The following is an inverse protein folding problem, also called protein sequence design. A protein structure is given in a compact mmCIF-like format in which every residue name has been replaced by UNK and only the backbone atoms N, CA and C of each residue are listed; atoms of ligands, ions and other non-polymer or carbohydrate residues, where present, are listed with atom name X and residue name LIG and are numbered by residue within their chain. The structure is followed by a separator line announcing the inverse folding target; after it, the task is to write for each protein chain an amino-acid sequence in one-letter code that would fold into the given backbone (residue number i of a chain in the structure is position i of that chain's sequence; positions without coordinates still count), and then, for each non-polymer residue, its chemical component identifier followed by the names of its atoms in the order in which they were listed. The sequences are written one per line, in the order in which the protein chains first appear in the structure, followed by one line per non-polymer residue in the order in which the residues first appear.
data_IF_401304585696
#
_entry.id   IF_401304585696
#
_cell.length_a   1.000
_cell.length_b   1.000
_cell.length_c   1.000
_cell.angle_alpha   90.00
_cell.angle_beta   90.00
_cell.angle_gamma   90.00
#
_symmetry.space_group_name_H-M   'P 1'
#
loop_
_entity.id
_entity.type
_entity.pdbx_description
1 polymer ?
#
# COMPACT_ATOMS: atom_id res chain seq x y z
N UNK A 1 0.62 7.73 -4.74
CA UNK A 1 1.21 6.47 -3.87
C UNK A 1 1.57 7.36 -2.52
N UNK A 2 2.32 8.13 -1.84
CA UNK A 2 2.67 8.44 -0.34
C UNK A 2 0.67 8.50 0.83
N UNK A 3 0.20 8.77 0.12
CA UNK A 3 -1.40 9.07 0.81
C UNK A 3 -1.47 7.32 0.83
N UNK A 4 -1.91 6.56 0.13
CA UNK A 4 -1.84 5.10 0.22
C UNK A 4 -1.26 4.91 1.27
N UNK A 5 0.12 4.86 1.04
CA UNK A 5 1.14 4.37 2.14
C UNK A 5 0.79 5.15 3.29
N UNK A 6 0.58 6.05 3.67
CA UNK A 6 0.20 6.20 5.18
C UNK A 6 -1.20 5.77 5.60
N UNK A 7 -2.09 5.98 4.68
CA UNK A 7 -3.11 5.00 5.01
C UNK A 7 -3.30 3.75 6.04
N UNK A 8 -2.39 3.04 4.80
CA UNK A 8 -1.96 1.74 4.89
C UNK A 8 -1.40 1.50 6.48
N UNK A 9 -0.17 2.08 6.27
CA UNK A 9 0.61 2.32 7.54
C UNK A 9 0.10 3.04 8.92
N UNK A 10 -1.46 3.78 9.08
CA UNK A 10 -1.81 4.08 9.95
C UNK A 10 -2.37 2.87 10.36
N UNK A 11 -3.43 2.48 9.47
CA UNK A 11 -4.37 1.14 9.81
C UNK A 11 -3.78 0.00 10.11
N UNK A 12 -2.50 -0.36 9.30
CA UNK A 12 -2.13 -1.27 9.80
C UNK A 12 -0.81 -1.77 10.87
N UNK A 13 -0.51 -0.63 11.13
CA UNK A 13 0.65 -0.23 12.31
C UNK A 13 1.71 -0.72 11.53
N UNK A 14 1.75 -0.83 10.09
CA UNK A 14 2.80 -1.47 9.42
C UNK A 14 4.10 -0.85 9.59
N UNK A 15 5.61 -1.64 9.81
CA UNK A 15 6.49 -1.21 9.30
C UNK A 15 6.71 -0.92 7.63
N UNK A 16 8.07 -0.09 7.87
CA UNK A 16 8.89 -0.28 6.18
C UNK A 16 8.68 -1.44 5.52
N UNK A 17 9.42 -2.47 6.57
CA UNK A 17 9.67 -3.44 5.87
C UNK A 17 8.78 -4.32 5.49
N UNK A 18 6.95 -4.37 6.12
CA UNK A 18 6.05 -4.84 5.64
C UNK A 18 5.66 -4.33 4.43
N UNK A 19 5.56 -2.75 4.33
CA UNK A 19 5.49 -2.11 3.44
C UNK A 19 6.19 -2.41 1.77
N UNK A 20 7.49 -2.09 1.59
CA UNK A 20 8.26 -2.76 0.95
C UNK A 20 7.86 -4.33 0.15
N UNK A 21 7.52 -5.07 1.30
CA UNK A 21 7.41 -6.58 1.08
C UNK A 21 5.87 -7.08 0.48
N UNK A 22 4.86 -6.21 0.62
CA UNK A 22 3.38 -5.78 0.12
C UNK A 22 3.64 -6.28 -0.75
N UNK A 23 2.39 -7.32 -1.74
CA UNK A 23 2.24 -7.70 -2.85
C UNK A 23 1.02 -7.30 -3.39
N UNK A 24 0.76 -6.97 -4.84
CA UNK A 24 -0.70 -6.67 -5.40
C UNK A 24 -1.60 -7.92 -4.59
N UNK A 25 -1.00 -8.99 -5.19
CA UNK A 25 -2.15 -10.14 -4.79
C UNK A 25 -2.57 -10.01 -2.81
N UNK A 26 -1.48 -9.57 -2.19
CA UNK A 26 -2.00 -9.49 -0.81
C UNK A 26 -3.06 -8.55 -0.59
N UNK A 27 -3.69 -7.52 -1.37
CA UNK A 27 -4.94 -6.49 -1.00
C UNK A 27 -5.73 -7.06 -2.12
N UNK A 28 -7.14 -6.95 -0.98
CA UNK A 28 -8.34 -7.66 -2.16
C UNK A 28 -9.46 -6.56 -1.89
N UNK A 29 -9.68 -5.99 -2.38
CA UNK A 29 -10.65 -4.56 -2.72
C UNK A 29 -12.19 -5.06 -2.55
N UNK A 30 -12.56 -5.07 -1.90
CA UNK A 30 -14.24 -5.87 -1.17
C UNK A 30 -15.43 -4.52 -1.56
N UNK A 31 -15.27 -3.45 -2.75
CA UNK A 31 -16.36 -2.41 -2.69
C UNK A 31 -15.98 -1.47 -1.50
N UNK A 32 -16.55 -1.76 -0.53
CA UNK A 32 -17.00 -0.55 0.72
C UNK A 32 -15.36 -0.94 1.95
N UNK A 33 -14.90 -2.43 1.67
CA UNK A 33 -13.91 -2.41 2.03
C UNK A 33 -12.47 -3.14 1.52
N UNK A 34 -10.53 -2.75 2.58
CA UNK A 34 -9.89 -2.91 1.26
C UNK A 34 -9.39 -3.83 2.69
N UNK A 35 -9.18 -5.19 2.30
CA UNK A 35 -8.52 -6.46 3.30
C UNK A 35 -7.13 -6.17 2.39
N UNK A 36 -6.18 -6.51 3.53
CA UNK A 36 -4.81 -6.32 3.20
C UNK A 36 -4.39 -7.59 4.46
N UNK A 37 -3.68 -8.32 3.08
CA UNK A 37 -3.22 -9.55 3.92
C UNK A 37 -1.27 -9.01 4.32
N UNK A 38 -1.10 -9.43 5.70
CA UNK A 38 0.65 -9.45 5.63
C UNK A 38 1.25 -10.76 5.63
N UNK A 39 1.98 -11.51 4.71
CA UNK A 39 2.31 -12.91 4.62
C UNK A 39 3.89 -12.61 4.74
N UNK A 40 4.50 -13.33 6.48
CA UNK A 40 5.46 -12.72 6.97
C UNK A 40 5.90 -11.55 7.74
N UNK A 41 6.11 -11.46 8.75
CA UNK A 41 7.47 -10.74 9.24
C UNK A 41 8.67 -11.82 10.01
N UNK A 42 9.33 -11.46 10.25
CA UNK A 42 10.92 -11.83 10.73
C UNK A 42 10.66 -12.44 12.40
N UNK A 43 9.25 -12.40 12.85
CA UNK A 43 8.96 -12.96 14.35
C UNK A 43 7.16 -13.07 13.97
N UNK A 44 7.28 -13.61 13.31
CA UNK A 44 6.23 -15.05 12.78
C UNK A 44 4.37 -14.59 13.80
N UNK A 45 3.95 -13.43 13.09
CA UNK A 45 2.26 -13.96 12.71
C UNK A 45 1.81 -13.42 11.84
N UNK A 46 1.38 -14.22 10.58
CA UNK A 46 0.50 -13.65 9.26
C UNK A 46 -0.54 -12.78 10.12
N UNK A 47 -0.74 -11.32 9.68
CA UNK A 47 -2.09 -10.85 10.00
C UNK A 47 -2.95 -10.09 8.87
N UNK A 48 -4.04 -9.76 9.12
CA UNK A 48 -4.51 -9.43 8.30
C UNK A 48 -5.31 -7.95 8.95
N UNK A 49 -5.65 -7.15 8.22
CA UNK A 49 -6.18 -5.63 8.63
C UNK A 49 -7.49 -5.32 7.76
N UNK A 50 -8.67 -4.43 7.92
CA UNK A 50 -9.78 -4.21 6.82
C UNK A 50 -9.39 -2.50 7.15
N UNK A 51 -9.12 -1.70 6.08
CA UNK A 51 -9.32 -0.30 6.06
C UNK A 51 -10.94 -0.03 5.17
N UNK A 52 -12.14 1.09 6.02
CA UNK A 52 -12.84 1.13 5.52
C UNK A 52 -12.91 2.40 4.67
N UNK A 53 -13.92 2.53 3.73
CA UNK A 53 -14.48 3.97 2.76
C UNK A 53 -13.68 5.02 3.39
N UNK A 54 -14.34 5.42 4.85
CA UNK A 54 -14.28 6.26 5.62
C UNK A 54 -12.90 5.95 6.37
N UNK A 55 -11.57 6.43 6.38
CA UNK A 55 -9.99 6.66 7.30
C UNK A 55 -10.45 8.20 8.28
N UNK A 56 -10.72 8.38 9.29
CA UNK A 56 -10.92 8.81 10.26
C UNK A 56 -12.16 10.17 10.09
N UNK A 57 -13.15 9.27 9.24
CA UNK A 57 -14.22 10.18 8.66
C UNK A 57 -13.94 11.63 7.69
N UNK A 58 -12.74 11.55 6.92
CA UNK A 58 -12.38 12.90 6.59
C UNK A 58 -11.79 12.32 5.00
N UNK A 59 -11.19 11.20 5.05
CA UNK A 59 -10.36 10.40 3.83
C UNK A 59 -11.24 9.04 3.12
N UNK A 60 -11.27 9.26 2.11
CA UNK A 60 -12.17 8.48 1.26
C UNK A 60 -10.84 7.44 0.71
N UNK A 61 -10.40 5.87 1.32
CA UNK A 61 -9.34 5.44 1.56
C UNK A 61 -9.81 4.77 0.44
N UNK A 62 -10.99 4.13 -0.21
CA UNK A 62 -11.14 3.46 -1.23
C UNK A 62 -10.85 4.21 -2.31
N UNK A 63 -11.69 5.31 -2.30
CA UNK A 63 -11.18 5.80 -3.92
C UNK A 63 -9.77 6.24 -4.23
N UNK A 64 -9.05 6.54 -3.23
CA UNK A 64 -7.27 7.15 -3.15
C UNK A 64 -7.04 5.62 -3.33
N UNK A 65 -7.14 4.54 -3.02
CA UNK A 65 -6.54 3.22 -3.65
C UNK A 65 -7.19 2.96 -4.74
N UNK A 66 -8.37 3.11 -5.42
CA UNK A 66 -8.58 3.05 -6.62
C UNK A 66 -7.98 4.20 -7.73
N UNK A 67 -7.73 4.84 -7.00
CA UNK A 67 -7.44 6.41 -8.18
C UNK A 67 -5.47 5.33 -8.37
N UNK A 68 -4.87 4.92 -7.07
CA UNK A 68 -3.81 4.54 -7.17
C UNK A 68 -3.71 3.83 -7.91
N UNK A 69 -4.51 2.84 -7.70
CA UNK A 69 -4.12 1.28 -8.93
C UNK A 69 -4.25 1.32 -10.48
N UNK A 70 -5.33 2.49 -10.51
CA UNK A 70 -5.92 2.88 -11.96
C UNK A 70 -4.21 3.66 -12.35
N UNK A 71 -3.87 4.68 -11.66
CA UNK A 71 -2.70 5.27 -11.88
C UNK A 71 -1.58 4.46 -12.36
N UNK A 72 -1.34 3.34 -11.74
CA UNK A 72 -0.48 2.20 -11.80
C UNK A 72 0.10 1.27 -12.83
N UNK A 73 1.45 1.59 -13.32
CA UNK A 73 1.19 0.87 -14.67
C UNK A 73 1.15 -0.93 -14.49
N UNK A 74 -0.23 -1.33 -15.02
CA UNK A 74 -0.44 -2.67 -14.99
C UNK A 74 1.07 -3.49 -16.02
N UNK A 75 1.80 -2.92 -16.95
CA UNK A 75 3.71 -3.70 -17.03
C UNK A 75 4.73 -3.19 -16.10
N UNK A 76 4.35 -3.89 -15.13
CA UNK A 76 5.79 -4.61 -13.82
C UNK A 76 5.73 -5.56 -13.74
N UNK A 77 6.93 -6.04 -13.77
CA UNK A 77 8.08 -7.26 -14.05
C UNK A 77 8.15 -7.82 -12.72
N UNK A 78 7.69 -7.65 -12.10
CA UNK A 78 7.33 -7.98 -9.98
C UNK A 78 6.03 -7.72 -9.58
N UNK A 79 5.82 -8.27 -8.49
CA UNK A 79 4.62 -8.18 -7.83
C UNK A 79 4.18 -7.21 -6.63
N UNK A 80 5.72 -6.83 -6.31
CA UNK A 80 5.30 -5.52 -5.12
C UNK A 80 3.95 -4.54 -5.53
N UNK A 81 3.57 -4.13 -3.97
CA UNK A 81 2.20 -3.34 -4.13
C UNK A 81 3.01 -1.99 -4.39
N UNK A 82 3.81 -0.80 -3.81
CA UNK A 82 4.04 0.15 -4.42
C UNK A 82 5.59 0.16 -5.13
N UNK A 83 5.29 1.08 -6.23
CA UNK A 83 5.92 1.36 -7.64
C UNK A 83 6.32 2.89 -7.61
N UNK A 84 7.39 3.20 -7.93
CA UNK A 84 8.01 4.64 -7.64
C UNK A 84 7.53 5.41 -8.39
N UNK A 85 7.17 6.81 -8.19
CA UNK A 85 7.06 8.01 -8.97
C UNK A 85 7.80 8.77 -9.07
N UNK A 86 8.20 9.40 -9.93
CA UNK A 86 9.49 10.08 -10.11
C UNK A 86 8.62 11.31 -11.59
N UNK A 87 8.85 12.70 -10.88
CA UNK A 87 8.34 14.33 -11.77
C UNK A 87 7.20 13.66 -12.30
N UNK A 88 6.23 13.06 -11.46
CA UNK A 88 4.54 12.85 -12.24
C UNK A 88 4.37 11.64 -12.55
N UNK A 89 5.76 10.99 -13.22
CA UNK A 89 5.16 9.29 -13.69
C UNK A 89 4.95 8.76 -13.05
N UNK A 90 4.70 7.76 -13.12
CA UNK A 90 4.61 6.13 -12.75
C UNK A 90 5.89 5.32 -13.44
N UNK A 91 6.63 4.97 -12.65
CA UNK A 91 7.77 3.50 -13.37
C UNK A 91 7.94 2.67 -12.75
N UNK A 92 8.36 1.26 -13.53
CA UNK A 92 8.25 0.08 -13.16
C UNK A 92 9.09 -0.18 -11.93
N UNK A 93 9.64 0.91 -11.40
CA UNK A 93 11.16 0.30 -10.45
C UNK A 93 9.99 0.18 -9.17
N UNK A 94 10.43 -0.80 -8.45
CA UNK A 94 9.68 -0.91 -6.71
C UNK A 94 10.41 0.39 -5.37
N UNK A 95 9.56 0.57 -4.64
CA UNK A 95 9.68 1.80 -3.96
C UNK A 95 10.90 1.16 -3.19
N UNK A 96 11.60 1.36 -2.77
CA UNK A 96 13.06 1.31 -1.48
C UNK A 96 12.86 1.82 -0.34
N UNK A 97 13.27 0.84 0.38
CA UNK A 97 13.35 0.79 1.95
C UNK A 97 13.52 2.76 2.57
N UNK A 98 13.97 3.10 2.56
CA UNK A 98 14.49 4.58 3.01
C UNK A 98 13.52 5.56 2.39
N UNK A 99 13.08 5.35 1.22
CA UNK A 99 12.13 6.35 0.54
C UNK A 99 10.29 5.89 1.82
N UNK A 100 10.46 4.73 1.93
CA UNK A 100 9.13 4.61 3.11
C UNK A 100 9.60 4.69 4.54
N UNK A 101 10.84 4.88 5.18
CA UNK A 101 11.52 5.22 6.02
C UNK A 101 11.57 7.13 6.35
N UNK A 102 11.41 7.53 4.78
CA UNK A 102 11.42 8.74 5.11
C UNK A 102 10.13 9.54 5.02
N UNK A 103 8.89 9.14 4.57
CA UNK A 103 7.37 8.85 4.83
C UNK A 103 7.25 9.13 6.33
N UNK A 104 6.71 10.16 7.09
CA UNK A 104 5.90 10.31 8.46
C UNK A 104 4.29 9.71 8.56
N UNK A 105 5.03 8.23 8.61
CA UNK A 105 3.50 6.57 8.92
C UNK A 105 3.22 7.03 10.78
#
# INVERSE_FOLDING_TARGET
MMKVCVILGIAGALRSEELINLKISDVENKDNILVVHIPKTKTNKPRMFVVTSEFEGKVKSIELFNKYLSLRSKHTPHNRFFITYRNGKCTVQPVGIHTFGSIPI
#
